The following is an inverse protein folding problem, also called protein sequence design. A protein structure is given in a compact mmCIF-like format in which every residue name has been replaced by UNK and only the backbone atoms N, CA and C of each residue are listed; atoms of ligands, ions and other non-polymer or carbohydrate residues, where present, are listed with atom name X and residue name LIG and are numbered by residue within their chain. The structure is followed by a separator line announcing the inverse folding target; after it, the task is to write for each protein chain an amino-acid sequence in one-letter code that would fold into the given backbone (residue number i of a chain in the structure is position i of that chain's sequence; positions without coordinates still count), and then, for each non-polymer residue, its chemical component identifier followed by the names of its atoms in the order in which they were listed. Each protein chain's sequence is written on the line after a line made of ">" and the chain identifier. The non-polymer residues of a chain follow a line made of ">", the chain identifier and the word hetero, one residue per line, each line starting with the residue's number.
data_IF_255676562017
#
_entry.id   IF_255676562017
#
_cell.length_a   1.000
_cell.length_b   1.000
_cell.length_c   1.000
_cell.angle_alpha   90.00
_cell.angle_beta   90.00
_cell.angle_gamma   90.00
#
_symmetry.space_group_name_H-M   'P 1'
#
loop_
_entity.id
_entity.type
_entity.pdbx_description
1 polymer ?
#
# COMPACT_ATOMS: atom_id res chain seq x y z
N UNK A 1 -27.69 3.93 14.54
CA UNK A 1 -26.91 3.04 13.31
C UNK A 1 -26.31 2.23 14.13
N UNK A 2 -26.16 1.38 13.16
CA UNK A 2 -25.09 -0.43 13.69
C UNK A 2 -23.89 0.03 13.97
N UNK A 3 -23.11 -0.14 14.85
CA UNK A 3 -22.07 -0.99 14.98
C UNK A 3 -21.27 -1.52 14.44
N UNK A 4 -19.48 -1.52 13.79
CA UNK A 4 -19.61 -2.90 12.86
C UNK A 4 -19.43 -4.18 13.57
N UNK A 5 -19.61 -5.43 12.67
CA UNK A 5 -19.35 -6.31 13.59
C UNK A 5 -18.56 -6.97 14.40
N UNK A 6 -18.19 -7.68 15.91
CA UNK A 6 -16.86 -7.26 16.48
C UNK A 6 -15.87 -8.05 15.25
N UNK A 7 -16.03 -9.19 13.88
CA UNK A 7 -14.99 -9.88 12.80
C UNK A 7 -14.15 -8.80 12.48
N UNK A 8 -15.26 -7.29 12.29
CA UNK A 8 -14.71 -6.29 10.91
C UNK A 8 -13.80 -5.50 11.82
N UNK A 9 -13.83 -5.53 13.74
CA UNK A 9 -12.83 -4.91 13.82
C UNK A 9 -11.18 -5.42 14.65
N UNK A 10 -11.32 -7.15 14.35
CA UNK A 10 -9.98 -7.96 14.40
C UNK A 10 -9.32 -7.44 13.78
N UNK A 11 -9.19 -7.16 12.49
CA UNK A 11 -8.44 -6.47 11.90
C UNK A 11 -6.95 -5.68 12.10
N UNK A 12 -8.20 -4.19 11.92
CA UNK A 12 -7.85 -3.35 12.39
C UNK A 12 -7.17 -3.01 13.64
N UNK A 13 -7.33 -3.77 14.84
CA UNK A 13 -6.31 -4.16 15.78
C UNK A 13 -5.26 -5.01 15.79
N UNK A 14 -5.00 -5.63 14.59
CA UNK A 14 -3.93 -6.34 14.24
C UNK A 14 -3.01 -4.71 13.86
N UNK A 15 -3.69 -4.20 12.54
CA UNK A 15 -2.91 -3.03 12.64
C UNK A 15 -2.15 -2.16 13.18
N UNK A 16 -3.34 -1.26 13.90
CA UNK A 16 -2.76 -0.96 14.64
C UNK A 16 -1.69 -1.12 16.08
N UNK A 17 -1.67 -2.82 16.14
CA UNK A 17 -1.13 -3.35 17.02
C UNK A 17 0.98 -3.17 16.33
N UNK A 18 0.28 -4.04 14.64
CA UNK A 18 1.99 -3.95 14.39
C UNK A 18 2.49 -2.32 14.09
N UNK A 19 1.68 -1.61 14.06
CA UNK A 19 1.68 0.10 13.21
C UNK A 19 2.54 0.69 14.55
N UNK A 20 2.22 0.51 15.85
CA UNK A 20 2.60 1.07 16.94
C UNK A 20 3.79 0.24 17.52
N UNK A 21 4.78 -1.05 16.68
CA UNK A 21 6.03 -1.78 17.24
C UNK A 21 5.61 -3.17 17.54
N UNK A 22 4.32 -3.29 17.88
CA UNK A 22 3.52 -4.50 18.38
C UNK A 22 2.75 -4.33 19.87
N UNK A 23 2.83 -3.37 20.15
CA UNK A 23 1.99 -3.37 21.64
C UNK A 23 1.82 -2.09 21.77
N UNK A 24 0.17 -2.11 22.28
CA UNK A 24 -0.05 -0.90 22.71
C UNK A 24 -1.68 -1.08 24.10
N UNK A 25 -1.38 0.18 24.39
CA UNK A 25 -2.57 0.12 26.06
C UNK A 25 -4.06 0.48 24.97
N UNK A 26 -4.95 -0.70 25.70
CA UNK A 26 -6.35 -0.52 25.29
C UNK A 26 -6.83 0.38 24.83
N UNK A 27 -6.32 1.01 25.94
CA UNK A 27 -7.28 3.45 25.76
C UNK A 27 -7.36 3.31 24.36
N UNK A 28 -5.42 3.23 24.12
CA UNK A 28 -5.57 4.35 22.80
C UNK A 28 -5.96 3.47 21.36
N UNK A 29 -6.20 2.05 21.68
CA UNK A 29 -6.85 1.57 20.73
C UNK A 29 -8.19 1.85 20.48
N UNK A 30 -9.41 2.12 21.59
CA UNK A 30 -10.69 2.44 21.25
C UNK A 30 -10.64 4.25 20.80
N UNK A 31 -9.58 4.36 20.23
CA UNK A 31 -9.66 6.50 19.86
C UNK A 31 -9.40 5.83 18.51
N UNK A 32 -7.97 5.37 17.79
CA UNK A 32 -7.56 5.14 16.85
C UNK A 32 -8.59 4.26 15.73
N UNK A 33 -9.01 3.11 16.49
CA UNK A 33 -9.68 2.20 15.73
C UNK A 33 -11.02 3.44 15.22
N UNK A 34 -11.16 4.32 15.54
CA UNK A 34 -12.65 4.73 14.96
C UNK A 34 -12.44 5.41 13.48
N UNK A 35 -10.94 5.39 12.89
CA UNK A 35 -10.11 6.32 11.69
C UNK A 35 -10.74 5.09 11.11
N UNK A 36 -10.95 3.65 11.04
CA UNK A 36 -10.99 2.09 10.26
C UNK A 36 -12.41 2.15 9.90
N UNK A 37 -13.94 2.97 10.16
CA UNK A 37 -15.52 3.46 10.17
C UNK A 37 -16.00 4.20 9.86
N UNK A 38 -15.52 4.80 8.23
CA UNK A 38 -16.22 5.47 7.92
C UNK A 38 -17.75 5.58 8.36
N UNK A 39 -18.54 4.48 8.81
CA UNK A 39 -19.63 4.99 8.64
C UNK A 39 -19.95 5.09 10.21
N UNK A 40 -19.28 4.85 10.82
CA UNK A 40 -20.21 5.70 12.36
C UNK A 40 -19.81 7.10 12.51
N UNK A 41 -21.14 7.82 13.19
CA UNK A 41 -21.63 9.00 12.76
C UNK A 41 -20.82 10.30 13.77
N UNK A 42 -20.50 11.12 13.40
CA UNK A 42 -19.59 12.43 14.02
C UNK A 42 -19.57 12.48 15.55
N UNK A 43 -21.35 12.04 15.91
CA UNK A 43 -21.54 12.55 17.15
C UNK A 43 -21.35 10.86 17.82
N UNK A 44 -21.12 10.11 17.60
CA UNK A 44 -20.69 8.50 17.88
C UNK A 44 -18.97 8.54 18.32
N UNK A 45 -18.13 9.20 17.33
CA UNK A 45 -16.46 9.62 17.05
C UNK A 45 -16.59 10.60 18.46
N UNK A 46 -17.10 11.65 18.70
CA UNK A 46 -16.99 12.60 19.24
C UNK A 46 -16.89 11.83 21.01
N UNK A 47 -18.59 11.23 20.90
CA UNK A 47 -19.08 10.04 22.15
C UNK A 47 -17.88 9.40 22.65
N UNK A 48 -16.77 8.57 21.38
CA UNK A 48 -16.02 7.57 22.13
C UNK A 48 -14.73 8.33 21.99
N UNK A 49 -14.13 9.36 21.84
CA UNK A 49 -13.00 10.66 21.67
C UNK A 49 -12.81 10.78 23.33
N UNK A 50 -14.04 11.20 23.80
CA UNK A 50 -14.58 12.00 24.88
C UNK A 50 -14.62 10.56 26.24
N UNK A 51 -15.13 9.57 25.76
CA UNK A 51 -14.63 8.17 26.46
C UNK A 51 -15.64 7.61 26.84
N UNK A 52 -17.24 8.09 26.66
CA UNK A 52 -18.73 7.48 27.13
C UNK A 52 -19.22 6.53 26.51
N UNK A 53 -18.32 6.10 25.40
CA UNK A 53 -19.07 4.85 25.01
C UNK A 53 -18.71 3.74 25.30
N UNK A 54 -19.85 2.97 26.44
CA UNK A 54 -19.14 1.44 26.90
C UNK A 54 -19.55 0.64 25.69
N UNK A 55 -20.51 0.61 24.88
CA UNK A 55 -20.99 0.06 23.77
C UNK A 55 -19.48 -0.58 23.11
N UNK A 56 -19.01 0.34 22.73
CA UNK A 56 -17.69 0.34 21.71
C UNK A 56 -16.56 -0.05 21.77
N UNK A 57 -16.50 0.02 23.43
CA UNK A 57 -14.92 -0.42 24.32
C UNK A 57 -15.55 -2.17 24.19
N UNK A 58 -17.12 -2.47 24.59
CA UNK A 58 -17.25 -4.04 24.95
C UNK A 58 -17.30 -4.68 23.39
N UNK A 59 -17.28 -4.00 22.32
CA UNK A 59 -17.18 -4.41 20.94
C UNK A 59 -15.53 -4.53 20.73
N UNK A 60 -14.50 -3.43 20.78
CA UNK A 60 -13.04 -3.88 20.97
C UNK A 60 -12.94 -5.01 21.56
N UNK A 61 -13.08 -5.09 23.08
CA UNK A 61 -12.61 -5.89 24.26
C UNK A 61 -13.18 -7.57 23.61
N UNK A 62 -14.21 -7.32 22.87
CA UNK A 62 -14.80 -9.24 22.50
C UNK A 62 -14.02 -9.25 21.30
N UNK A 63 -13.83 -8.92 20.48
CA UNK A 63 -12.63 -8.52 19.00
C UNK A 63 -11.06 -9.29 19.82
N UNK A 64 -11.01 -8.27 20.91
CA UNK A 64 -9.87 -8.77 21.25
C UNK A 64 -9.55 -10.39 21.82
N UNK A 65 -10.99 -10.47 22.84
CA UNK A 65 -10.75 -11.70 23.31
C UNK A 65 -10.87 -12.47 22.11
N UNK A 66 -11.35 -13.01 20.80
CA UNK A 66 -11.28 -13.52 19.68
C UNK A 66 -9.82 -13.50 19.51
N UNK A 67 -9.40 -12.47 18.90
CA UNK A 67 -8.13 -12.37 18.88
C UNK A 67 -6.95 -13.21 19.67
N UNK A 68 -7.54 -13.29 20.87
CA UNK A 68 -6.54 -13.82 21.91
C UNK A 68 -6.87 -15.25 21.95
N UNK A 69 -8.41 -16.02 22.05
CA UNK A 69 -8.60 -17.09 21.53
C UNK A 69 -7.92 -18.08 20.25
N UNK A 70 -7.70 -16.89 19.30
CA UNK A 70 -6.78 -17.38 17.95
C UNK A 70 -5.48 -17.22 18.28
N UNK A 71 -5.03 -17.05 19.48
CA UNK A 71 -3.49 -16.61 19.58
C UNK A 71 -3.13 -15.89 18.73
N UNK A 72 -3.34 -14.74 18.19
CA UNK A 72 -3.44 -13.75 17.52
C UNK A 72 -2.46 -12.14 18.20
N UNK A 73 -3.10 -12.33 19.36
CA UNK A 73 -2.28 -11.28 20.21
C UNK A 73 -2.57 -11.96 21.86
N UNK A 74 -1.66 -11.64 22.56
CA UNK A 74 -1.37 -11.51 24.20
C UNK A 74 -1.68 -10.31 24.99
N UNK A 75 -3.04 -10.58 25.48
CA UNK A 75 -3.23 -9.15 26.06
C UNK A 75 -2.84 -9.53 27.60
N UNK A 76 -2.11 -8.20 28.88
CA UNK A 76 -1.78 -8.58 30.00
C UNK A 76 -2.09 -6.98 30.45
N UNK A 77 -2.99 -6.58 31.22
CA UNK A 77 -3.49 -6.06 31.76
C UNK A 77 -3.50 -4.76 31.40
N UNK A 78 -4.27 -4.25 30.15
CA UNK A 78 -4.35 -3.38 29.90
C UNK A 78 -3.62 -3.28 28.48
N UNK A 79 -2.28 -3.65 28.72
CA UNK A 79 -1.61 -3.42 27.22
C UNK A 79 -1.98 -5.05 26.54
N UNK A 80 -1.85 -5.18 25.03
CA UNK A 80 -2.38 -5.73 23.95
C UNK A 80 -0.76 -5.91 23.10
N UNK A 81 -0.78 -7.02 23.08
CA UNK A 81 0.87 -7.42 22.39
C UNK A 81 0.63 -8.48 20.90
N UNK A 82 0.70 -8.20 19.90
CA UNK A 82 0.87 -8.43 18.57
C UNK A 82 1.51 -10.34 18.83
N UNK A 83 1.35 -11.49 18.39
CA UNK A 83 1.90 -12.32 18.52
C UNK A 83 2.94 -12.90 17.12
N UNK A 84 3.49 -13.46 16.83
CA UNK A 84 4.38 -14.10 15.40
C UNK A 84 2.89 -14.26 14.19
N UNK A 85 1.71 -15.12 15.06
CA UNK A 85 0.31 -15.45 14.09
C UNK A 85 -0.49 -14.00 14.19
N UNK A 86 -0.03 -13.61 14.87
CA UNK A 86 -1.07 -12.03 14.42
C UNK A 86 -0.09 -11.14 13.57
N UNK A 87 0.64 -11.09 13.36
CA UNK A 87 1.90 -10.46 12.70
C UNK A 87 1.61 -11.22 10.99
N UNK A 88 1.79 -12.48 11.29
CA UNK A 88 1.76 -12.90 9.79
C UNK A 88 0.16 -12.60 9.41
N UNK A 89 -0.74 -12.66 9.82
CA UNK A 89 -2.20 -12.36 9.74
C UNK A 89 -2.24 -10.99 9.33
N UNK A 90 -1.63 -10.09 10.12
CA UNK A 90 -2.04 -8.87 9.56
C UNK A 90 -0.66 -8.20 8.02
N UNK A 91 0.29 -9.52 7.98
CA UNK A 91 1.17 -9.12 7.04
C UNK A 91 0.26 -10.25 5.72
N UNK A 92 -0.50 -11.03 6.10
CA UNK A 92 -1.35 -12.08 4.98
C UNK A 92 -2.54 -11.00 4.30
N UNK A 93 -2.92 -10.47 5.22
CA UNK A 93 -4.31 -9.65 4.60
C UNK A 93 -3.93 -8.23 4.23
N UNK A 94 -2.46 -7.59 4.69
CA UNK A 94 -2.54 -6.44 3.81
C UNK A 94 -1.93 -6.65 2.38
N UNK A 95 -1.02 -8.00 2.21
CA UNK A 95 -0.96 -8.98 0.80
C UNK A 95 -1.97 -8.96 -0.02
N UNK A 96 -3.30 -9.53 0.67
CA UNK A 96 -4.36 -9.17 0.59
C UNK A 96 -5.06 -8.37 -0.45
N UNK A 97 -4.92 -7.53 0.42
CA UNK A 97 -5.43 -5.52 -0.25
C UNK A 97 -4.71 -5.36 -1.17
N UNK A 98 -3.69 -5.87 -1.36
CA UNK A 98 -2.66 -5.52 -2.67
C UNK A 98 -3.64 -6.92 -3.78
N UNK A 99 -4.54 -6.21 -3.87
CA UNK A 99 -5.25 -6.59 -5.33
C UNK A 99 -5.67 -7.98 -5.78
N UNK A 100 -6.67 -8.53 -5.10
CA UNK A 100 -7.16 -10.03 -4.98
C UNK A 100 -7.80 -10.19 -6.01
N UNK A 101 -7.46 -9.44 -7.19
CA UNK A 101 -8.01 -10.42 -8.55
C UNK A 101 -7.75 -11.82 -8.82
N UNK A 102 -8.73 -12.81 -8.71
CA UNK A 102 -8.85 -13.90 -9.55
C UNK A 102 -7.17 -14.51 -8.99
N UNK A 103 -6.36 -14.91 -7.61
CA UNK A 103 -5.88 -16.37 -7.91
C UNK A 103 -6.33 -17.63 -8.00
N UNK A 104 -6.14 -18.00 -9.10
CA UNK A 104 -6.86 -18.68 -10.37
C UNK A 104 -6.49 -18.61 -11.97
N UNK A 105 -5.24 -19.55 -12.65
CA UNK A 105 -4.68 -19.26 -13.68
C UNK A 105 -3.54 -17.81 -14.13
N UNK A 106 -2.33 -18.57 -13.32
CA UNK A 106 -1.02 -17.31 -13.78
C UNK A 106 0.41 -17.50 -13.02
N UNK A 107 0.27 -18.58 -11.54
CA UNK A 107 1.52 -18.66 -10.89
C UNK A 107 2.24 -19.88 -12.07
N UNK A 108 2.41 -19.80 -13.17
CA UNK A 108 2.96 -20.66 -14.13
C UNK A 108 3.87 -19.41 -14.88
N UNK A 109 3.52 -18.00 -15.08
CA UNK A 109 4.23 -17.25 -15.95
C UNK A 109 4.95 -16.38 -15.14
N UNK A 110 5.67 -16.12 -13.94
CA UNK A 110 6.61 -15.14 -13.66
C UNK A 110 7.82 -15.41 -13.95
N UNK A 111 8.02 -16.14 -14.74
CA UNK A 111 9.65 -16.45 -14.73
C UNK A 111 10.69 -15.48 -16.22
N UNK A 112 9.52 -15.23 -17.05
CA UNK A 112 10.12 -14.66 -17.76
C UNK A 112 10.09 -12.74 -18.34
N UNK A 113 8.85 -12.25 -16.95
CA UNK A 113 9.20 -10.59 -17.78
C UNK A 113 9.95 -10.18 -17.94
N UNK A 114 10.29 -9.14 -19.25
CA UNK A 114 11.19 -8.67 -19.98
C UNK A 114 11.21 -7.22 -18.90
N UNK A 115 12.65 -6.48 -19.02
CA UNK A 115 12.62 -4.89 -18.58
C UNK A 115 11.31 -4.21 -19.85
N UNK A 116 11.30 -4.39 -21.35
CA UNK A 116 10.51 -3.89 -22.39
C UNK A 116 9.23 -4.64 -21.54
N UNK A 117 8.59 -5.27 -21.53
CA UNK A 117 7.05 -6.29 -21.24
C UNK A 117 7.44 -5.22 -19.60
N UNK A 118 7.56 -4.86 -19.13
CA UNK A 118 7.11 -4.33 -17.81
C UNK A 118 7.21 -2.81 -18.02
N UNK A 119 8.08 -2.03 -18.97
CA UNK A 119 7.83 -0.68 -19.83
C UNK A 119 6.75 -0.50 -20.57
N UNK A 120 6.14 -1.75 -21.03
CA UNK A 120 4.66 -1.77 -21.76
C UNK A 120 4.10 -1.81 -21.45
N UNK A 121 3.78 -2.50 -19.87
CA UNK A 121 2.48 -2.61 -19.07
C UNK A 121 2.30 -1.55 -18.42
N UNK A 122 3.08 -0.43 -18.26
CA UNK A 122 3.29 1.03 -17.32
C UNK A 122 2.61 1.91 -18.94
N UNK A 123 3.39 1.34 -20.21
CA UNK A 123 2.10 1.89 -21.27
C UNK A 123 1.13 2.42 -21.25
N UNK A 124 0.50 1.05 -21.18
CA UNK A 124 -0.65 0.82 -20.89
C UNK A 124 -1.72 0.95 -19.98
N UNK A 125 -0.65 0.84 -18.78
CA UNK A 125 -1.85 1.26 -17.74
C UNK A 125 -1.79 2.75 -17.66
N UNK A 126 -1.20 3.60 -18.22
CA UNK A 126 -0.70 5.06 -17.91
C UNK A 126 -2.39 5.36 -19.08
N UNK A 127 -2.17 4.51 -20.14
CA UNK A 127 -3.25 4.76 -21.36
C UNK A 127 -4.77 4.95 -20.75
N UNK A 128 -4.96 3.32 -19.84
CA UNK A 128 -6.36 3.33 -19.62
C UNK A 128 -6.66 4.47 -18.52
N UNK A 129 -5.88 4.70 -17.48
CA UNK A 129 -5.96 5.70 -16.57
C UNK A 129 -5.86 7.33 -17.72
N UNK A 130 -5.89 7.37 -18.90
CA UNK A 130 -6.40 8.88 -19.51
C UNK A 130 -4.77 9.46 -19.26
N UNK A 131 -3.62 8.59 -19.21
CA UNK A 131 -2.43 9.99 -18.89
C UNK A 131 -1.73 9.37 -20.77
N UNK A 132 -0.90 10.69 -20.81
CA UNK A 132 0.29 10.18 -21.92
C UNK A 132 1.54 9.75 -21.31
N UNK A 133 1.53 8.62 -21.83
CA UNK A 133 2.49 7.41 -21.54
C UNK A 133 3.59 7.41 -22.61
N UNK A 134 4.81 7.85 -21.97
CA UNK A 134 5.94 7.47 -22.92
C UNK A 134 7.35 6.52 -22.32
N UNK A 135 7.73 5.76 -23.35
CA UNK A 135 8.94 5.08 -22.68
C UNK A 135 10.22 5.64 -23.16
N UNK A 136 11.55 5.86 -22.36
CA UNK A 136 12.55 6.08 -22.67
C UNK A 136 12.37 7.22 -22.90
N UNK A 137 11.91 8.09 -21.92
CA UNK A 137 12.09 9.56 -22.21
C UNK A 137 13.01 10.34 -21.60
N UNK A 138 14.15 10.63 -22.15
CA UNK A 138 15.05 11.46 -21.58
C UNK A 138 16.07 10.18 -21.14
N UNK A 139 15.87 9.89 -19.64
CA UNK A 139 17.06 9.37 -18.90
C UNK A 139 15.99 8.16 -17.69
N UNK A 140 14.78 8.82 -18.00
CA UNK A 140 13.87 7.78 -17.84
C UNK A 140 13.15 6.51 -17.92
N UNK A 141 13.15 5.33 -17.82
CA UNK A 141 12.49 3.94 -18.43
C UNK A 141 11.14 4.18 -18.71
N UNK A 142 10.12 4.77 -18.23
CA UNK A 142 8.49 5.65 -18.61
C UNK A 142 8.05 6.49 -17.69
N UNK A 143 7.73 7.49 -18.41
CA UNK A 143 6.91 8.73 -17.84
C UNK A 143 5.43 8.92 -18.33
N UNK A 144 4.52 9.64 -17.14
CA UNK A 144 3.24 9.61 -17.57
C UNK A 144 3.15 11.25 -17.29
N UNK A 145 2.14 11.82 -18.27
CA UNK A 145 1.85 13.07 -18.21
C UNK A 145 0.28 13.28 -18.28
N UNK A 146 0.18 14.52 -18.13
CA UNK A 146 -1.41 14.88 -18.22
C UNK A 146 -2.02 14.99 -19.62
N UNK A 147 -1.15 15.19 -20.21
CA UNK A 147 -1.34 15.18 -21.76
C UNK A 147 0.05 14.97 -22.28
N UNK A 148 0.23 15.31 -23.88
CA UNK A 148 0.97 14.85 -24.74
C UNK A 148 1.75 16.33 -24.48
N UNK A 149 1.35 17.71 -24.37
CA UNK A 149 1.62 18.97 -24.56
C UNK A 149 2.22 19.30 -23.20
N UNK A 150 1.83 18.36 -22.13
CA UNK A 150 2.11 19.23 -20.76
C UNK A 150 3.66 18.76 -20.33
N UNK A 151 4.31 20.17 -19.92
CA UNK A 151 6.10 19.68 -19.50
C UNK A 151 5.98 19.40 -18.47
N UNK A 152 4.88 19.65 -17.73
CA UNK A 152 5.20 18.63 -16.22
C UNK A 152 4.77 17.13 -16.34
N UNK A 153 6.03 16.35 -15.88
CA UNK A 153 6.25 14.88 -16.05
C UNK A 153 4.93 14.93 -14.18
N UNK A 154 4.16 13.63 -14.68
CA UNK A 154 2.89 13.50 -13.17
C UNK A 154 3.76 12.55 -12.49
N UNK A 155 3.64 11.13 -13.43
CA UNK A 155 4.59 9.93 -12.29
C UNK A 155 6.17 9.42 -13.47
N UNK A 156 7.15 9.28 -12.74
CA UNK A 156 8.08 8.66 -13.40
C UNK A 156 8.45 7.44 -12.54
N UNK A 157 8.70 6.55 -13.40
CA UNK A 157 9.06 4.75 -13.27
C UNK A 157 10.42 4.54 -13.90
N UNK A 158 11.02 3.94 -13.05
CA UNK A 158 12.47 3.27 -13.04
C UNK A 158 12.16 1.54 -13.14
N UNK A 159 12.40 0.46 -13.82
CA UNK A 159 12.32 -0.78 -13.85
C UNK A 159 13.47 -1.41 -13.69
N UNK A 160 14.00 -2.37 -12.73
CA UNK A 160 14.87 -2.96 -12.28
C UNK A 160 15.11 -4.43 -11.94
N UNK A 161 15.24 -5.04 -12.93
CA UNK A 161 15.70 -6.61 -13.12
C UNK A 161 16.88 -7.06 -12.47
N UNK A 162 18.37 -6.63 -12.36
CA UNK A 162 19.27 -7.18 -11.60
C UNK A 162 20.24 -5.96 -11.80
N UNK A 163 19.55 -4.54 -11.65
CA UNK A 163 20.31 -3.76 -11.59
C UNK A 163 20.74 -2.40 -10.00
N UNK A 164 21.40 -1.52 -10.74
CA UNK A 164 21.46 -0.78 -9.26
C UNK A 164 20.45 -0.07 -8.74
N UNK A 165 19.83 -0.34 -7.85
CA UNK A 165 18.68 0.59 -6.97
C UNK A 165 19.06 1.80 -6.91
N UNK A 166 20.28 2.11 -6.28
CA UNK A 166 20.97 3.60 -6.15
C UNK A 166 20.86 4.07 -6.81
N UNK A 167 21.23 3.93 -8.13
CA UNK A 167 21.44 4.88 -9.49
C UNK A 167 19.90 5.18 -9.90
N UNK A 168 18.81 4.28 -9.83
CA UNK A 168 17.29 4.38 -9.70
C UNK A 168 16.80 5.17 -9.27
N UNK A 169 16.68 4.74 -8.06
CA UNK A 169 16.83 6.06 -6.84
C UNK A 169 17.35 7.12 -7.21
N UNK A 170 18.15 7.67 -7.55
CA UNK A 170 18.75 9.07 -7.95
C UNK A 170 18.51 9.75 -8.84
N UNK A 171 18.05 8.85 -9.82
CA UNK A 171 16.96 9.65 -11.12
C UNK A 171 15.84 9.92 -10.40
N UNK A 172 14.92 8.89 -9.89
CA UNK A 172 13.61 9.44 -9.28
C UNK A 172 13.49 10.90 -8.63
N UNK A 173 14.36 10.91 -7.38
CA UNK A 173 14.84 11.65 -6.60
C UNK A 173 15.08 13.03 -8.01
N UNK A 174 15.84 12.95 -8.56
CA UNK A 174 16.44 14.17 -9.70
C UNK A 174 14.71 14.48 -10.11
N UNK A 175 13.73 13.75 -10.42
CA UNK A 175 12.24 13.46 -10.85
C UNK A 175 11.66 14.70 -10.20
N UNK A 176 11.59 13.96 -8.83
CA UNK A 176 10.97 14.75 -7.54
C UNK A 176 11.17 15.95 -7.24
N UNK A 177 12.54 16.48 -7.66
CA UNK A 177 13.05 17.68 -6.99
C UNK A 177 12.78 18.73 -8.18
N UNK A 178 12.76 18.15 -9.40
CA UNK A 178 12.78 19.31 -10.37
C UNK A 178 11.42 19.65 -10.72
N UNK A 179 10.76 18.82 -10.52
CA UNK A 179 9.25 18.90 -11.44
C UNK A 179 8.02 17.96 -9.79
N UNK A 180 8.19 17.62 -8.85
CA UNK A 180 7.51 17.21 -7.82
C UNK A 180 6.45 16.08 -8.54
N UNK A 181 7.13 15.41 -9.49
CA UNK A 181 6.74 13.98 -10.16
C UNK A 181 6.05 12.99 -9.01
N UNK A 182 5.45 11.99 -9.05
CA UNK A 182 5.85 11.07 -8.25
C UNK A 182 6.32 9.64 -8.69
N UNK A 183 7.53 9.26 -7.59
CA UNK A 183 8.60 8.48 -8.40
C UNK A 183 7.68 6.75 -7.99
N UNK A 184 7.90 5.59 -8.90
CA UNK A 184 7.58 4.52 -8.51
C UNK A 184 9.05 3.70 -9.17
N UNK A 185 9.62 2.87 -8.25
CA UNK A 185 10.55 2.14 -8.45
C UNK A 185 9.73 0.47 -8.48
N UNK A 186 10.19 -0.12 -9.97
CA UNK A 186 9.50 -1.36 -10.18
C UNK A 186 10.92 -2.62 -10.23
N UNK A 187 10.69 -3.62 -9.15
CA UNK A 187 11.26 -4.39 -9.24
C UNK A 187 11.10 -5.70 -9.38
N UNK A 188 11.87 -6.42 -9.64
CA UNK A 188 11.87 -8.35 -10.08
C UNK A 188 11.55 -8.92 -8.61
N UNK A 189 11.88 -8.94 -7.63
CA UNK A 189 11.97 -9.95 -6.49
C UNK A 189 11.60 -8.89 -5.32
N UNK A 190 11.07 -9.81 -4.19
CA UNK A 190 11.04 -9.38 -3.36
C UNK A 190 12.21 -8.54 -2.08
N UNK A 191 13.29 -9.37 -2.29
CA UNK A 191 14.33 -9.22 -1.54
C UNK A 191 14.96 -7.53 -2.17
N UNK A 192 14.99 -7.14 -3.40
CA UNK A 192 15.25 -6.14 -3.83
C UNK A 192 14.11 -4.62 -3.20
N UNK A 193 13.08 -5.65 -3.03
CA UNK A 193 12.00 -4.49 -2.24
C UNK A 193 11.91 -4.33 -1.19
N UNK A 194 12.37 -5.20 -0.24
CA UNK A 194 12.91 -4.93 0.85
C UNK A 194 14.27 -4.24 1.17
N UNK A 195 14.97 -4.48 0.40
CA UNK A 195 16.30 -3.44 0.07
C UNK A 195 16.14 -2.23 -0.01
N UNK A 196 15.20 -1.44 -1.19
CA UNK A 196 14.79 -0.79 -1.42
C UNK A 196 13.91 -0.01 -0.25
N UNK A 197 13.10 -0.33 0.43
CA UNK A 197 12.15 -0.10 1.24
C UNK A 197 13.26 0.43 2.48
N UNK A 198 14.31 -0.64 2.81
CA UNK A 198 15.46 -0.30 3.59
C UNK A 198 16.08 0.76 3.61
N UNK A 199 16.17 1.34 2.37
CA UNK A 199 17.05 2.56 1.88
C UNK A 199 15.96 3.70 2.26
N UNK A 200 15.09 3.71 1.70
CA UNK A 200 14.11 4.34 1.88
C UNK A 200 13.71 4.97 3.55
N UNK A 201 13.88 3.80 4.07
CA UNK A 201 13.26 4.04 5.55
C UNK A 201 14.78 4.15 6.78
N UNK A 202 15.76 4.51 6.08
CA UNK A 202 16.77 5.11 6.43
C UNK A 202 16.13 6.71 6.97
N UNK A 203 14.91 7.28 7.53
CA UNK A 203 13.88 8.14 7.64
C UNK A 203 15.06 9.39 8.56
N UNK A 204 15.74 9.97 8.59
CA UNK A 204 16.03 11.42 8.86
C UNK A 204 17.42 11.56 8.13
N UNK A 205 18.10 10.33 7.66
CA UNK A 205 19.64 10.74 7.58
C UNK A 205 20.18 9.90 6.42
N UNK A 206 19.63 9.98 5.52
CA UNK A 206 19.64 8.80 4.25
C UNK A 206 19.67 10.06 2.90
N UNK A 207 20.26 9.89 1.96
CA UNK A 207 20.42 10.29 0.57
C UNK A 207 19.04 10.48 0.05
N UNK A 208 18.56 10.04 0.30
CA UNK A 208 17.02 9.94 -0.47
C UNK A 208 15.45 9.73 0.57
N UNK A 209 15.23 10.42 1.93
CA UNK A 209 15.20 10.36 2.68
C UNK A 209 13.75 11.37 2.67
N UNK A 210 14.12 12.14 1.35
CA UNK A 210 13.02 13.34 0.43
C UNK A 210 11.90 12.59 -0.50
N UNK A 211 12.88 11.26 -0.50
CA UNK A 211 11.29 10.68 -1.70
C UNK A 211 10.77 9.27 -1.10
N UNK A 212 11.56 9.56 0.36
CA UNK A 212 11.32 7.72 1.03
C UNK A 212 9.64 7.54 1.03
N UNK A 213 8.75 8.54 1.63
CA UNK A 213 7.25 8.70 2.04
C UNK A 213 6.51 8.90 0.54
N UNK A 214 7.11 9.42 -0.30
CA UNK A 214 6.18 9.69 -1.49
C UNK A 214 6.80 8.80 -2.90
N UNK A 215 7.86 7.91 -2.93
CA UNK A 215 8.41 6.89 -3.59
C UNK A 215 7.37 5.68 -3.75
N UNK A 216 6.57 5.56 -4.41
CA UNK A 216 5.64 3.70 -4.60
C UNK A 216 6.72 2.68 -5.27
N UNK A 217 7.05 1.32 -4.16
CA UNK A 217 7.57 0.18 -5.03
C UNK A 217 6.63 -0.74 -5.11
N UNK A 218 6.80 -1.25 -6.75
CA UNK A 218 6.06 -2.56 -7.00
C UNK A 218 7.15 -3.43 -7.29
N UNK A 219 6.36 -5.14 -7.38
CA UNK A 219 7.31 -5.83 -7.82
C UNK A 219 6.70 -5.96 -9.53
N UNK A 220 7.51 -6.75 -10.31
CA UNK A 220 6.80 -7.42 -11.22
C UNK A 220 5.59 -8.07 -11.30
N UNK A 221 5.55 -9.03 -10.78
CA UNK A 221 3.95 -9.54 -9.73
C UNK A 221 2.75 -8.54 -9.69
N UNK A 222 3.13 -7.20 -9.08
CA UNK A 222 1.83 -6.63 -8.60
C UNK A 222 1.84 -5.66 -9.48
N UNK A 223 2.74 -5.02 -10.62
CA UNK A 223 2.49 -4.41 -12.07
C UNK A 223 1.68 -5.89 -12.92
N UNK A 224 1.71 -6.83 -12.98
CA UNK A 224 1.49 -7.99 -14.01
C UNK A 224 -0.20 -7.84 -13.40
N UNK A 225 -0.42 -8.16 -12.51
CA UNK A 225 -1.98 -8.34 -11.92
C UNK A 225 -2.24 -6.66 -11.78
N UNK A 226 -1.86 -5.79 -11.83
CA UNK A 226 -2.44 -4.23 -12.11
C UNK A 226 -2.91 -4.06 -13.60
N UNK A 227 -2.01 -4.31 -14.20
CA UNK A 227 -1.80 -4.15 -16.13
C UNK A 227 -3.14 -4.78 -16.47
N UNK A 228 -3.39 -6.41 -15.74
CA UNK A 228 -4.42 -7.48 -15.67
C UNK A 228 -5.89 -6.82 -15.83
N UNK A 229 -5.85 -6.54 -14.19
CA UNK A 229 -7.06 -5.72 -13.73
C UNK A 229 -7.78 -4.74 -14.29
N UNK A 230 -6.89 -3.68 -15.10
CA UNK A 230 -7.36 -2.55 -15.64
C UNK A 230 -7.32 -2.72 -16.74
N UNK A 231 -6.93 -3.87 -17.73
CA UNK A 231 -6.75 -4.23 -19.03
C UNK A 231 -8.39 -4.76 -18.94
N UNK A 232 -8.69 -5.36 -18.48
CA UNK A 232 -10.56 -6.44 -18.30
C UNK A 232 -11.08 -5.45 -18.06
N UNK A 233 -11.11 -4.68 -17.25
CA UNK A 233 -12.38 -3.01 -17.38
C UNK A 233 -12.19 -2.17 -18.19
N UNK A 234 -11.30 -1.91 -19.05
CA UNK A 234 -10.91 -0.90 -20.08
C UNK A 234 -12.18 0.05 -20.53
N UNK A 235 -12.93 -0.85 -21.43
CA UNK A 235 -14.19 -0.48 -21.99
C UNK A 235 -15.24 0.50 -20.71
N UNK A 236 -15.17 -0.65 -19.65
CA UNK A 236 -16.02 0.07 -18.10
C UNK A 236 -15.44 1.66 -18.48
N UNK A 237 -13.96 1.49 -18.00
CA UNK A 237 -13.49 3.00 -17.84
C UNK A 237 -13.45 3.87 -18.24
N UNK A 238 -13.75 3.41 -19.57
CA UNK A 238 -13.59 4.82 -21.35
C UNK A 238 -15.16 5.05 -20.77
N UNK A 239 -16.26 4.55 -20.92
CA UNK A 239 -17.31 4.86 -20.39
C UNK A 239 -17.17 5.83 -19.28
N UNK A 240 -16.95 5.47 -18.28
CA UNK A 240 -16.71 6.69 -16.66
C UNK A 240 -15.73 8.08 -17.61
N UNK A 241 -14.45 8.38 -18.07
CA UNK A 241 -13.95 9.45 -17.81
C UNK A 241 -14.39 9.94 -19.53
N UNK A 242 -15.37 9.20 -20.63
CA UNK A 242 -15.57 10.27 -21.51
C UNK A 242 -17.02 10.90 -21.22
#
# INVERSE_FOLDING_TARGET
>A
MAYPGVARIEFPILQELVATGGAEDVRFLYARLVGYFPQLAAEDVHAISNGHREQWRRLVQRAGRTLSDKRQIERRRGHWVVTAVGRRRAADEALQFSLSVGAGEGARQSSELSHTDAQQMLMDVGRVLGYHAESEFEYYDVVWRASELSPRLSHVFEVQRKGNIDAALAKLKRAYEAQRSKPFLVVTNEHDTVRAQKQMSQARTGPFHEIGRVTAILSFEQLQRLHRALTSVEDLLAEIFE
#
